data_IF_634011766139
#
_entry.id   IF_634011766139
#
_cell.length_a   1.000
_cell.length_b   1.000
_cell.length_c   1.000
_cell.angle_alpha   90.00
_cell.angle_beta   90.00
_cell.angle_gamma   90.00
#
_symmetry.space_group_name_H-M   'P 1'
#
loop_
_entity.id
_entity.type
_entity.pdbx_description
1 polymer ?
#
# COMPACT_ATOMS: atom_id res chain seq x y z
N UNK A 1 -33.05 -8.07 54.41
CA UNK A 1 -32.28 -7.55 54.18
C UNK A 1 -31.81 -7.74 52.84
N UNK A 2 -31.64 -6.83 51.98
CA UNK A 2 -31.58 -6.48 50.40
C UNK A 2 -30.75 -6.54 49.45
N UNK A 3 -30.29 -7.51 48.99
CA UNK A 3 -28.89 -7.71 48.53
C UNK A 3 -29.11 -6.77 47.50
N UNK A 4 -27.57 -5.82 46.99
CA UNK A 4 -27.84 -5.07 46.17
C UNK A 4 -26.10 -5.40 45.96
N UNK A 5 -25.82 -5.92 44.08
CA UNK A 5 -24.29 -6.15 43.55
C UNK A 5 -24.70 -4.76 42.38
N UNK A 6 -23.70 -3.85 42.44
CA UNK A 6 -23.40 -3.51 41.37
C UNK A 6 -21.95 -3.24 40.38
N UNK A 7 -22.87 -3.73 39.48
CA UNK A 7 -21.66 -4.03 38.27
C UNK A 7 -21.33 -3.28 37.14
N UNK A 8 -20.12 -2.31 37.55
CA UNK A 8 -19.93 -1.18 36.74
C UNK A 8 -19.02 -2.05 35.64
N UNK A 9 -19.79 -2.20 34.72
CA UNK A 9 -19.07 -2.18 33.20
C UNK A 9 -18.56 -1.23 32.43
N UNK A 10 -17.14 -1.10 32.59
CA UNK A 10 -16.75 0.12 32.36
C UNK A 10 -16.29 -0.50 30.37
N UNK A 11 -17.25 0.02 29.53
CA UNK A 11 -17.27 -0.25 28.43
C UNK A 11 -15.91 1.12 28.26
N UNK A 12 -14.64 0.22 27.68
CA UNK A 12 -13.15 1.15 27.13
C UNK A 12 -13.45 1.44 25.85
N UNK A 13 -13.20 2.52 24.89
CA UNK A 13 -13.49 2.38 24.12
C UNK A 13 -12.60 2.25 23.41
N UNK A 14 -12.10 1.29 22.69
CA UNK A 14 -10.79 1.24 21.48
C UNK A 14 -10.69 2.17 20.91
N UNK A 15 -10.20 3.65 21.28
CA UNK A 15 -9.64 4.78 20.13
C UNK A 15 -8.94 4.14 19.29
N UNK A 16 -8.88 3.12 18.43
CA UNK A 16 -7.60 2.72 17.31
C UNK A 16 -7.37 4.09 16.33
N UNK A 17 -6.68 4.88 16.01
CA UNK A 17 -6.54 5.52 15.11
C UNK A 17 -6.38 4.47 13.99
N UNK A 18 -7.20 4.06 13.81
CA UNK A 18 -7.07 3.19 12.10
C UNK A 18 -6.61 4.43 11.37
N UNK A 19 -5.63 4.63 10.10
CA UNK A 19 -4.94 5.29 9.26
C UNK A 19 -6.20 5.31 8.06
N UNK A 20 -7.41 6.60 8.37
CA UNK A 20 -8.35 6.27 6.99
C UNK A 20 -7.54 5.84 5.65
N UNK A 21 -8.12 4.54 5.30
CA UNK A 21 -8.40 4.02 4.12
C UNK A 21 -8.91 4.70 3.04
N UNK A 22 -8.10 5.33 1.80
CA UNK A 22 -8.35 6.41 0.79
C UNK A 22 -8.86 5.93 -0.78
N UNK A 23 -7.99 4.59 -0.78
CA UNK A 23 -8.65 3.71 -1.91
C UNK A 23 -8.11 2.47 -1.18
N UNK A 24 -8.77 1.63 -2.37
CA UNK A 24 -8.71 0.22 -2.75
C UNK A 24 -8.09 -0.11 -4.13
N UNK A 25 -7.15 -0.48 -4.88
CA UNK A 25 -6.57 -0.04 -5.76
C UNK A 25 -6.76 -1.65 -6.71
N UNK A 26 -7.16 -2.28 -7.26
CA UNK A 26 -7.08 -3.97 -8.01
C UNK A 26 -5.91 -3.69 -8.71
N UNK A 27 -5.38 -4.96 -8.69
CA UNK A 27 -4.45 -5.65 -9.29
C UNK A 27 -4.74 -6.21 -10.65
N UNK A 28 -3.83 -6.03 -11.93
CA UNK A 28 -4.40 -6.76 -13.37
C UNK A 28 -3.28 -7.01 -13.88
N UNK A 29 -2.97 -8.12 -14.85
CA UNK A 29 -2.10 -8.59 -15.66
C UNK A 29 -2.11 -7.11 -16.78
N UNK A 30 -0.80 -6.49 -16.91
CA UNK A 30 -0.45 -5.27 -17.68
C UNK A 30 0.78 -5.81 -18.71
N UNK A 31 0.58 -5.29 -19.86
CA UNK A 31 1.72 -6.03 -21.40
C UNK A 31 2.26 -4.56 -20.94
N UNK A 32 1.88 -3.42 -19.96
CA UNK A 32 3.22 -2.21 -20.51
C UNK A 32 4.62 -2.30 -19.82
N UNK A 33 4.38 -4.05 -19.23
CA UNK A 33 6.26 -4.03 -18.99
C UNK A 33 6.66 -5.07 -19.52
N UNK A 34 6.01 -5.58 -20.27
CA UNK A 34 6.78 -6.58 -21.60
C UNK A 34 8.46 -6.13 -21.51
N UNK A 35 8.96 -7.24 -21.27
CA UNK A 35 10.69 -6.82 -22.04
C UNK A 35 11.20 -5.83 -21.06
N UNK A 36 10.25 -5.77 -19.68
CA UNK A 36 11.18 -5.30 -18.36
C UNK A 36 11.57 -5.59 -17.39
N UNK A 37 12.49 -5.54 -16.62
CA UNK A 37 12.62 -5.85 -15.06
C UNK A 37 11.33 -6.70 -14.44
N UNK A 38 10.20 -6.36 -14.72
CA UNK A 38 8.84 -6.14 -14.59
C UNK A 38 8.50 -6.92 -15.60
N UNK A 39 8.16 -7.81 -16.50
CA UNK A 39 7.90 -8.77 -17.90
C UNK A 39 7.27 -9.81 -16.20
N UNK A 40 5.64 -9.72 -16.51
CA UNK A 40 5.16 -10.53 -15.39
C UNK A 40 4.62 -10.43 -13.97
N UNK A 41 4.61 -8.73 -14.23
CA UNK A 41 4.27 -8.07 -13.07
C UNK A 41 2.56 -7.72 -13.23
N UNK A 42 1.65 -7.83 -12.15
CA UNK A 42 0.81 -6.94 -12.22
C UNK A 42 0.33 -5.74 -11.45
N UNK A 43 -0.33 -5.23 -12.32
CA UNK A 43 0.08 -3.36 -11.49
C UNK A 43 -1.92 -3.08 -11.63
N UNK A 44 -1.77 -1.74 -10.78
CA UNK A 44 -2.71 -0.92 -10.67
C UNK A 44 -2.90 -0.03 -11.63
N UNK A 45 -4.04 0.27 -11.93
CA UNK A 45 -4.36 1.21 -12.68
C UNK A 45 -3.62 2.85 -12.52
N UNK A 46 -3.88 3.80 -13.14
CA UNK A 46 -3.07 4.87 -12.07
C UNK A 46 -3.96 5.45 -11.33
N UNK A 47 -3.10 5.79 -10.08
CA UNK A 47 -3.32 6.55 -8.62
C UNK A 47 -2.62 7.51 -8.98
N UNK A 48 -2.97 8.62 -9.02
CA UNK A 48 -3.05 10.54 -8.97
C UNK A 48 -1.48 9.92 -9.81
N UNK A 49 -0.97 9.60 -10.52
CA UNK A 49 0.37 9.67 -11.55
C UNK A 49 1.02 8.37 -10.53
N UNK A 50 0.91 7.74 -10.01
CA UNK A 50 1.60 6.91 -9.47
C UNK A 50 0.71 5.23 -10.40
N UNK A 51 2.05 4.01 -10.48
CA UNK A 51 1.27 2.82 -10.70
C UNK A 51 2.09 2.19 -9.74
N UNK A 52 1.24 1.12 -8.72
CA UNK A 52 1.84 0.26 -8.04
C UNK A 52 1.52 -1.25 -8.64
N UNK A 53 3.25 -1.90 -8.43
CA UNK A 53 3.16 -3.31 -8.57
C UNK A 53 3.62 -4.05 -8.31
N UNK A 54 2.58 -5.11 -8.29
CA UNK A 54 3.24 -6.46 -7.42
C UNK A 54 4.54 -7.32 -8.26
N UNK A 55 5.55 -7.44 -7.47
CA UNK A 55 6.58 -8.30 -8.02
C UNK A 55 6.96 -9.76 -7.12
N UNK A 56 7.67 -10.61 -7.89
CA UNK A 56 8.26 -11.64 -6.69
C UNK A 56 9.71 -11.00 -6.58
N UNK A 57 9.78 -11.25 -4.79
CA UNK A 57 11.03 -10.84 -4.40
C UNK A 57 11.91 -11.68 -4.24
N UNK A 58 12.65 -11.96 -2.88
CA UNK A 58 13.33 -12.30 -2.33
C UNK A 58 12.66 -14.18 -1.67
N UNK A 59 13.27 -14.96 -0.99
CA UNK A 59 12.49 -15.94 0.07
C UNK A 59 13.21 -17.14 -0.88
N UNK A 60 12.37 -18.55 -0.45
CA UNK A 60 12.63 -19.36 -0.76
C UNK A 60 11.80 -19.68 -2.21
N UNK A 61 12.27 -20.71 -3.27
CA UNK A 61 11.75 -21.11 -3.78
C UNK A 61 10.21 -21.88 -3.70
N UNK A 62 10.08 -22.10 -2.79
CA UNK A 62 8.47 -22.58 -2.79
C UNK A 62 7.25 -21.94 -1.87
N UNK A 63 7.91 -20.32 -1.67
CA UNK A 63 7.04 -19.16 -1.07
C UNK A 63 8.08 -17.71 -1.55
N UNK A 64 8.13 -17.33 -2.41
CA UNK A 64 8.70 -16.17 -3.04
C UNK A 64 8.32 -15.18 -1.98
N UNK A 65 8.79 -14.28 -1.75
CA UNK A 65 8.31 -13.36 -1.02
C UNK A 65 7.64 -12.26 -1.99
N UNK A 66 6.95 -10.94 -2.06
CA UNK A 66 5.66 -10.27 -2.70
C UNK A 66 6.46 -9.21 -2.39
N UNK A 67 6.92 -7.98 -3.22
CA UNK A 67 7.23 -6.73 -3.27
C UNK A 67 6.54 -6.22 -3.76
N UNK A 68 6.05 -5.02 -3.08
CA UNK A 68 5.08 -3.49 -3.89
C UNK A 68 6.09 -2.68 -3.72
N UNK A 69 5.92 -2.50 -5.56
CA UNK A 69 6.71 -1.04 -5.98
C UNK A 69 5.83 0.24 -5.94
N UNK A 70 6.31 1.34 -5.96
CA UNK A 70 5.46 2.47 -6.52
C UNK A 70 6.39 3.25 -7.60
N UNK A 71 5.70 3.03 -9.01
CA UNK A 71 6.34 4.36 -9.70
C UNK A 71 5.75 5.32 -10.35
N UNK A 72 6.22 6.21 -10.97
CA UNK A 72 5.18 7.19 -11.75
C UNK A 72 5.00 6.51 -12.85
N UNK A 73 3.14 7.33 -13.49
CA UNK A 73 2.84 6.35 -14.69
C UNK A 73 4.12 6.57 -15.92
N UNK A 74 4.45 7.99 -15.86
CA UNK A 74 4.93 8.97 -16.70
C UNK A 74 6.47 7.75 -17.29
N UNK A 75 6.89 7.30 -16.19
CA UNK A 75 8.31 6.68 -16.04
C UNK A 75 8.61 5.16 -16.73
N UNK A 76 8.36 4.88 -17.77
CA UNK A 76 8.75 4.10 -18.90
C UNK A 76 10.12 2.88 -18.23
N UNK A 77 11.09 3.50 -17.83
CA UNK A 77 12.26 3.07 -16.93
C UNK A 77 12.09 2.59 -15.67
N UNK A 78 10.59 3.09 -15.04
CA UNK A 78 10.40 2.52 -13.60
C UNK A 78 11.04 3.17 -12.03
N UNK A 79 11.14 4.44 -13.14
CA UNK A 79 11.70 5.51 -11.64
C UNK A 79 10.97 5.18 -10.41
N UNK A 80 11.77 4.55 -9.52
CA UNK A 80 11.14 4.15 -8.15
C UNK A 80 10.89 5.27 -7.38
N UNK A 81 9.75 5.53 -6.31
CA UNK A 81 9.07 6.35 -5.86
C UNK A 81 9.29 5.52 -4.27
N UNK A 82 9.13 4.11 -3.96
CA UNK A 82 9.09 3.87 -2.72
C UNK A 82 9.25 2.08 -3.13
N UNK A 83 9.65 1.19 -2.36
CA UNK A 83 9.02 -0.31 -2.56
C UNK A 83 8.78 -0.93 -0.87
N UNK A 84 8.45 -2.28 -0.71
CA UNK A 84 8.44 -2.73 0.33
C UNK A 84 7.68 -4.12 0.02
N UNK A 85 8.73 -5.03 0.74
CA UNK A 85 8.20 -6.72 0.23
C UNK A 85 7.79 -7.45 1.92
N UNK A 86 7.07 -8.27 1.66
CA UNK A 86 6.40 -9.36 2.40
C UNK A 86 7.77 -9.85 3.46
N UNK A 87 7.47 -10.26 4.30
CA UNK A 87 8.22 -11.01 5.16
C UNK A 87 7.51 -12.10 5.90
N UNK A 88 7.79 -13.20 5.32
CA UNK A 88 6.93 -14.64 6.23
C UNK A 88 5.18 -14.03 6.19
N UNK A 89 4.39 -13.89 7.46
CA UNK A 89 3.49 -13.60 7.17
C UNK A 89 2.57 -12.14 7.35
N UNK A 90 3.93 -11.20 7.50
CA UNK A 90 3.76 -9.97 7.32
C UNK A 90 3.54 -9.75 5.46
N UNK A 91 2.20 -8.81 5.32
CA UNK A 91 1.86 -8.00 3.77
C UNK A 91 3.26 -7.54 3.55
N UNK A 92 3.35 -7.02 2.11
CA UNK A 92 4.28 -6.77 1.23
C UNK A 92 3.78 -4.64 1.63
N UNK A 93 4.45 -4.05 2.44
CA UNK A 93 4.07 -2.78 2.51
C UNK A 93 5.44 -1.54 2.32
N UNK A 94 4.57 -0.47 1.28
CA UNK A 94 5.69 0.25 0.87
C UNK A 94 4.94 1.94 1.33
N UNK A 95 5.72 2.54 2.22
CA UNK A 95 4.85 4.07 2.75
C UNK A 95 6.14 4.88 2.35
N UNK A 96 5.67 6.25 2.01
CA UNK A 96 6.38 7.44 1.66
C UNK A 96 5.66 8.46 2.37
N UNK A 97 6.59 9.68 2.10
CA UNK A 97 5.83 10.91 2.47
C UNK A 97 6.07 11.62 1.29
N UNK A 98 5.25 12.24 0.90
CA UNK A 98 4.65 12.89 -0.50
C UNK A 98 5.61 14.15 -0.41
N UNK A 99 5.96 14.59 -0.99
CA UNK A 99 7.56 15.46 -1.42
C UNK A 99 7.26 16.21 -2.50
N UNK A 100 7.82 17.24 -3.22
CA UNK A 100 8.18 17.97 -4.16
C UNK A 100 9.13 16.97 -4.92
N UNK A 101 8.74 16.78 -6.40
CA UNK A 101 9.24 15.93 -7.40
C UNK A 101 8.42 14.82 -7.53
N UNK A 102 7.44 14.15 -6.99
CA UNK A 102 6.59 13.16 -7.06
C UNK A 102 5.81 13.62 -7.85
N UNK A 103 4.78 13.04 -8.49
CA UNK A 103 3.54 13.18 -9.32
C UNK A 103 2.55 14.59 -9.33
N UNK A 104 2.65 15.29 -10.17
CA UNK A 104 1.55 16.63 -9.41
C UNK A 104 0.29 16.31 -9.26
N UNK A 105 -0.36 15.14 -9.73
CA UNK A 105 -1.50 14.93 -9.10
C UNK A 105 -1.60 14.35 -8.01
N UNK A 106 -0.46 13.53 -7.73
CA UNK A 106 -0.66 12.93 -5.98
C UNK A 106 -0.16 14.05 -4.83
N UNK A 107 0.82 15.24 -5.60
CA UNK A 107 0.88 15.97 -4.31
C UNK A 107 -0.59 17.45 -4.45
N UNK A 108 -1.49 17.07 -5.42
CA UNK A 108 -2.44 18.32 -5.63
C UNK A 108 -3.46 17.40 -4.10
N UNK A 109 -3.84 16.11 -4.33
CA UNK A 109 -4.75 15.64 -3.83
C UNK A 109 -4.51 15.44 -2.44
N UNK A 110 -2.62 14.82 -1.90
CA UNK A 110 -2.58 14.77 -0.72
C UNK A 110 -1.96 15.97 -0.22
N UNK A 111 -1.05 16.79 -0.49
CA UNK A 111 -0.54 17.87 -0.71
C UNK A 111 1.06 17.16 0.41
N UNK A 112 1.82 18.12 0.17
CA UNK A 112 3.45 17.61 0.88
C UNK A 112 3.34 17.50 2.02
N UNK A 113 4.23 16.60 2.48
CA UNK A 113 4.41 16.22 4.19
C UNK A 113 3.09 15.08 4.55
N UNK A 114 2.25 14.94 3.44
CA UNK A 114 1.43 14.10 4.04
C UNK A 114 1.95 12.52 3.81
N UNK A 115 1.65 11.30 4.46
CA UNK A 115 2.15 10.16 4.63
C UNK A 115 1.24 9.25 4.07
N UNK A 116 2.04 8.71 3.06
CA UNK A 116 1.08 7.11 2.37
C UNK A 116 1.81 5.84 2.80
N UNK A 117 0.48 5.03 2.93
CA UNK A 117 1.21 3.22 3.14
C UNK A 117 0.10 2.80 2.52
N UNK A 118 0.90 1.94 1.13
CA UNK A 118 0.87 1.11 0.29
C UNK A 118 0.94 -0.26 1.00
N UNK A 119 -0.17 -1.08 1.45
CA UNK A 119 -0.44 -2.34 1.57
C UNK A 119 -1.15 -3.60 0.82
N UNK A 120 -0.07 -4.49 0.51
CA UNK A 120 -1.11 -5.80 -0.56
C UNK A 120 -1.73 -6.27 0.38
N UNK A 121 -3.16 -6.62 0.02
CA UNK A 121 -3.93 -7.00 0.52
C UNK A 121 -4.23 -8.21 -0.37
N UNK A 122 -3.80 -9.53 -0.37
CA UNK A 122 -4.11 -10.49 -2.04
C UNK A 122 -4.03 -10.08 -3.32
N UNK A 123 -5.14 -9.43 -4.34
CA UNK A 123 -5.00 -9.14 -5.65
C UNK A 123 -5.80 -7.49 -5.30
N UNK A 124 -5.13 -6.75 -4.66
CA UNK A 124 -5.47 -5.66 -4.29
C UNK A 124 -4.10 -4.46 -3.41
N UNK A 125 -4.16 -3.39 -3.49
CA UNK A 125 -3.64 -2.37 -2.46
C UNK A 125 -4.48 -1.50 -2.04
N UNK A 126 -4.26 -1.63 -1.05
CA UNK A 126 -4.80 -0.31 0.12
C UNK A 126 -3.83 0.52 0.52
N UNK A 127 -4.68 1.50 0.54
CA UNK A 127 -4.10 2.81 0.60
C UNK A 127 -4.29 3.61 1.37
N UNK A 128 -3.74 3.98 2.44
CA UNK A 128 -3.89 4.50 3.21
C UNK A 128 -3.25 5.89 3.89
N UNK A 129 -3.43 7.08 4.25
CA UNK A 129 -2.97 8.01 4.30
C UNK A 129 -3.51 8.30 6.45
N UNK A 130 -2.36 8.72 6.90
CA UNK A 130 -1.83 9.75 8.28
C UNK A 130 -3.03 10.81 7.71
#
# INVERSE_FOLDING_TARGET
>A
MTTAVVASAATVWVTGSADPVVAVLPLSASDRWTGSGFADVVATEDFHGLILLRSSGGGPPTSPDQCLVAVPTESDDGGLVVNGCSAGSFPAVAQTTVRNGMPEELVAEFGEGTGLRFTLDGDTVRVQTD
#
